data_IF_419228557824
#
_entry.id   IF_419228557824
#
_cell.length_a   1.000
_cell.length_b   1.000
_cell.length_c   1.000
_cell.angle_alpha   90.00
_cell.angle_beta   90.00
_cell.angle_gamma   90.00
#
_symmetry.space_group_name_H-M   'P 1'
#
loop_
_entity.id
_entity.type
_entity.pdbx_description
1 polymer ?
#
# COMPACT_ATOMS: atom_id res chain seq x y z
N UNK A 1 -29.81 -4.02 -5.09
CA UNK A 1 -29.33 -3.49 -3.96
C UNK A 1 -28.15 -2.69 -4.26
N UNK A 2 -27.89 -1.77 -3.91
CA UNK A 2 -26.72 -0.66 -4.03
C UNK A 2 -26.43 -0.70 -2.88
N UNK A 3 -25.12 -1.31 -1.95
CA UNK A 3 -24.91 -1.12 -0.76
C UNK A 3 -23.53 0.22 -0.75
N UNK A 4 -24.44 1.04 -0.31
CA UNK A 4 -22.74 1.90 0.36
C UNK A 4 -21.88 2.64 -1.15
N UNK A 5 -22.29 4.15 -1.04
CA UNK A 5 -21.46 4.93 -1.74
C UNK A 5 -22.03 6.38 -0.83
N UNK A 6 -20.99 6.18 0.43
CA UNK A 6 -20.68 7.69 1.09
C UNK A 6 -20.07 8.31 0.32
N UNK A 7 -20.32 9.42 0.12
CA UNK A 7 -19.48 10.80 -0.91
C UNK A 7 -18.01 11.42 -0.05
N UNK A 8 -17.18 11.45 -0.41
CA UNK A 8 -15.67 11.56 -0.78
C UNK A 8 -15.28 12.07 0.47
N UNK A 9 -14.08 11.10 1.36
CA UNK A 9 -13.33 11.69 1.91
C UNK A 9 -12.09 12.33 1.07
N UNK A 10 -11.68 14.06 1.64
CA UNK A 10 -10.73 14.61 0.71
C UNK A 10 -9.99 13.77 -0.97
N UNK A 11 -10.52 14.43 -1.88
CA UNK A 11 -9.60 13.58 -2.94
C UNK A 11 -8.52 13.99 -3.01
N UNK A 12 -7.30 12.87 -3.09
CA UNK A 12 -5.79 12.85 -2.58
C UNK A 12 -5.29 13.14 -4.31
N UNK A 13 -3.80 13.88 -4.28
CA UNK A 13 -3.01 13.48 -5.28
C UNK A 13 -1.84 13.53 -4.81
N UNK A 14 -1.18 13.18 -5.99
CA UNK A 14 0.05 13.08 -6.57
C UNK A 14 0.59 14.53 -7.27
N UNK A 15 0.91 15.10 -6.44
CA UNK A 15 1.30 16.63 -7.60
C UNK A 15 0.08 16.77 -7.73
N UNK A 16 -0.30 17.45 -8.94
CA UNK A 16 -1.04 17.84 -9.72
C UNK A 16 -2.36 16.51 -10.28
N UNK A 17 -2.01 15.50 -10.43
CA UNK A 17 -2.85 14.14 -10.44
C UNK A 17 -3.81 13.47 -9.27
N UNK A 18 -5.07 13.35 -9.76
CA UNK A 18 -6.31 13.00 -8.87
C UNK A 18 -5.71 11.74 -8.52
N UNK A 19 -5.77 11.45 -7.41
CA UNK A 19 -5.91 9.63 -7.20
C UNK A 19 -6.86 9.16 -6.04
N UNK A 20 -7.20 8.22 -6.25
CA UNK A 20 -8.23 7.26 -5.65
C UNK A 20 -7.40 5.93 -4.74
N UNK A 21 -7.81 5.58 -3.45
CA UNK A 21 -7.75 4.76 -2.86
C UNK A 21 -8.24 3.40 -3.45
N UNK A 22 -7.49 2.69 -3.83
CA UNK A 22 -8.01 1.09 -4.28
C UNK A 22 -8.75 0.28 -3.30
N UNK A 23 -9.77 -0.37 -4.01
CA UNK A 23 -10.01 -2.26 -3.16
C UNK A 23 -9.26 -2.73 -3.48
N UNK A 24 -8.26 -3.54 -2.25
CA UNK A 24 -7.46 -4.82 -2.61
C UNK A 24 -8.34 -5.60 -3.42
N UNK A 25 -8.96 -5.73 -4.43
CA UNK A 25 -9.72 -6.81 -4.86
C UNK A 25 -8.54 -8.65 -5.67
N UNK A 26 -8.85 -9.62 -5.68
CA UNK A 26 -7.91 -10.69 -5.94
C UNK A 26 -7.27 -10.22 -7.28
N UNK A 27 -8.19 -9.15 -8.16
CA UNK A 27 -7.53 -8.97 -9.57
C UNK A 27 -6.02 -7.91 -9.12
N UNK A 28 -6.45 -6.74 -8.34
CA UNK A 28 -5.20 -5.64 -7.62
C UNK A 28 -4.59 -6.26 -7.41
N UNK A 29 -4.48 -7.45 -6.22
CA UNK A 29 -3.63 -8.38 -5.73
C UNK A 29 -2.42 -8.72 -6.74
N UNK A 30 -2.76 -9.25 -7.56
CA UNK A 30 -2.25 -10.12 -8.83
C UNK A 30 -1.60 -9.06 -9.73
N UNK A 31 -1.56 -7.86 -9.79
CA UNK A 31 -0.88 -6.63 -10.36
C UNK A 31 0.06 -6.42 -9.31
N UNK A 32 -0.57 -5.52 -7.98
CA UNK A 32 0.67 -5.76 -7.09
C UNK A 32 1.84 -6.51 -6.94
N UNK A 33 1.43 -7.80 -7.07
CA UNK A 33 2.40 -9.09 -7.19
C UNK A 33 3.47 -9.36 -7.81
N UNK A 34 2.31 -9.04 -9.36
CA UNK A 34 3.29 -9.10 -10.96
C UNK A 34 4.04 -7.51 -11.10
N UNK A 35 4.18 -6.45 -10.35
CA UNK A 35 4.32 -4.98 -10.38
C UNK A 35 6.23 -5.40 -9.84
N UNK A 36 6.30 -6.06 -8.75
CA UNK A 36 7.45 -5.87 -8.02
C UNK A 36 8.62 -7.23 -8.62
N UNK A 37 9.89 -7.31 -9.09
CA UNK A 37 10.22 -8.60 -9.04
C UNK A 37 10.94 -8.74 -8.18
N UNK A 38 11.00 -7.97 -7.26
CA UNK A 38 12.07 -8.34 -5.57
C UNK A 38 10.54 -8.49 -4.65
N UNK A 39 9.75 -9.92 -4.51
CA UNK A 39 9.66 -10.09 -3.16
C UNK A 39 7.80 -9.46 -3.13
N UNK A 40 6.63 -10.53 -3.06
CA UNK A 40 5.78 -10.57 -2.07
C UNK A 40 5.48 -10.38 -0.83
N UNK A 41 7.09 -10.46 -0.01
CA UNK A 41 7.17 -10.52 1.32
C UNK A 41 7.40 -8.83 1.74
N UNK A 42 7.44 -8.38 0.92
CA UNK A 42 7.72 -6.45 0.98
C UNK A 42 6.53 -5.84 0.87
N UNK A 43 6.11 -5.94 -0.05
CA UNK A 43 4.47 -5.67 0.10
C UNK A 43 3.80 -5.87 1.01
N UNK A 44 3.61 -7.30 1.61
CA UNK A 44 3.21 -7.63 3.05
C UNK A 44 3.68 -6.84 4.35
N UNK A 45 4.75 -6.84 3.99
CA UNK A 45 5.22 -6.15 5.36
C UNK A 45 5.11 -4.63 5.32
N UNK A 46 4.69 -4.15 4.30
CA UNK A 46 4.73 -2.53 4.41
C UNK A 46 3.07 -2.12 4.50
N UNK A 47 2.29 -3.33 3.82
CA UNK A 47 1.01 -3.17 4.03
C UNK A 47 0.53 -3.63 4.75
N UNK A 48 1.43 -4.46 5.86
CA UNK A 48 0.74 -4.85 7.00
C UNK A 48 1.43 -4.23 8.22
N UNK A 49 1.95 -3.15 8.21
CA UNK A 49 2.91 -2.34 9.57
C UNK A 49 1.98 -1.80 10.05
N UNK A 50 1.86 -1.71 11.35
CA UNK A 50 1.50 -0.99 12.54
C UNK A 50 2.05 0.63 12.09
N UNK A 51 0.75 1.28 12.17
CA UNK A 51 0.97 2.93 11.83
C UNK A 51 1.83 3.45 12.98
N UNK A 52 2.01 2.70 14.00
CA UNK A 52 2.80 3.51 14.84
C UNK A 52 4.26 3.51 14.99
N UNK A 53 4.90 2.88 14.00
CA UNK A 53 6.28 2.70 13.27
C UNK A 53 6.37 2.81 12.23
N UNK A 54 5.55 3.76 11.36
CA UNK A 54 5.26 3.65 10.09
C UNK A 54 6.93 4.94 9.59
N UNK A 55 7.35 5.67 10.18
CA UNK A 55 8.47 6.48 10.47
C UNK A 55 9.26 5.73 10.17
N UNK A 56 9.81 4.55 11.09
CA UNK A 56 10.34 3.60 11.23
C UNK A 56 10.53 2.43 10.30
N UNK A 57 9.42 2.37 9.60
CA UNK A 57 9.42 1.21 8.67
C UNK A 57 9.55 2.33 7.12
N UNK A 58 9.47 3.48 7.49
CA UNK A 58 10.01 4.51 6.30
C UNK A 58 11.40 4.39 6.17
N UNK A 59 12.59 4.37 7.18
CA UNK A 59 13.68 4.11 7.58
C UNK A 59 14.25 2.52 6.95
N UNK A 60 13.46 2.20 7.43
CA UNK A 60 13.63 0.51 6.98
C UNK A 60 13.60 0.52 5.61
N UNK A 61 12.31 0.64 4.96
CA UNK A 61 11.84 0.77 3.48
C UNK A 61 12.41 1.73 3.01
N UNK A 62 13.74 2.42 3.58
CA UNK A 62 14.85 2.90 2.54
C UNK A 62 15.78 1.53 2.32
N UNK A 63 16.02 0.50 3.06
CA UNK A 63 16.37 -0.31 2.81
C UNK A 63 15.48 -1.18 1.57
N UNK A 64 14.24 -1.14 1.59
CA UNK A 64 13.50 -0.88 0.16
C UNK A 64 13.97 -0.42 -0.05
N UNK A 65 14.41 0.05 -1.70
CA UNK A 65 14.95 1.16 -2.43
C UNK A 65 13.51 1.95 -2.63
N UNK A 66 13.70 3.21 -2.94
CA UNK A 66 12.32 4.25 -3.28
C UNK A 66 11.96 3.87 -4.57
N UNK A 67 12.46 2.77 -5.46
CA UNK A 67 12.27 2.12 -7.10
C UNK A 67 10.94 1.59 -6.29
N UNK A 68 11.01 0.81 -5.56
CA UNK A 68 10.23 -0.23 -5.15
C UNK A 68 9.18 -0.20 -4.68
N UNK A 69 9.00 1.18 -3.81
CA UNK A 69 7.96 1.81 -3.14
C UNK A 69 7.31 2.60 -4.76
N UNK A 70 7.55 3.38 -5.18
CA UNK A 70 7.09 3.81 -6.54
C UNK A 70 6.54 2.62 -7.45
N UNK A 71 7.26 1.71 -7.83
CA UNK A 71 6.12 0.44 -8.41
C UNK A 71 5.10 -0.14 -7.34
N UNK A 72 5.39 0.00 -5.97
CA UNK A 72 3.97 -0.46 -5.43
C UNK A 72 3.09 0.83 -5.38
N UNK A 73 3.24 1.81 -5.49
CA UNK A 73 2.21 3.15 -6.06
C UNK A 73 1.79 2.76 -6.87
N UNK A 74 2.43 2.97 -8.06
CA UNK A 74 2.13 2.98 -9.54
C UNK A 74 0.64 1.69 -9.83
N UNK A 75 1.36 0.26 -9.32
CA UNK A 75 0.35 -0.47 -9.59
C UNK A 75 -1.16 -0.48 -8.94
N UNK A 76 -0.95 0.28 -7.50
CA UNK A 76 -1.62 0.44 -6.84
C UNK A 76 -2.77 1.66 -7.32
N UNK A 77 -2.18 2.84 -7.84
CA UNK A 77 -2.92 4.35 -8.32
C UNK A 77 -3.39 3.94 -9.77
N UNK A 78 -2.68 3.27 -10.28
CA UNK A 78 -2.70 2.80 -12.18
C UNK A 78 -1.79 4.45 -12.34
N UNK A 79 -1.15 4.89 -11.39
CA UNK A 79 -0.11 6.16 -12.37
C UNK A 79 1.33 5.74 -12.97
N UNK A 80 1.48 6.35 -13.83
CA UNK A 80 2.55 5.60 -14.21
C UNK A 80 3.96 5.85 -13.14
N UNK A 81 4.66 4.50 -13.45
CA UNK A 81 5.91 4.97 -12.35
C UNK A 81 6.99 6.14 -12.50
N UNK A 82 7.36 6.33 -13.67
CA UNK A 82 7.52 7.16 -14.38
C UNK A 82 7.76 9.11 -13.68
N UNK A 83 6.76 9.22 -14.20
CA UNK A 83 5.31 9.79 -13.41
C UNK A 83 5.69 10.20 -11.45
N UNK A 84 5.30 8.91 -11.06
CA UNK A 84 5.55 9.25 -9.61
C UNK A 84 7.19 9.61 -9.67
N UNK A 85 8.39 9.07 -9.54
CA UNK A 85 9.47 9.36 -9.75
C UNK A 85 9.86 10.78 -9.55
N UNK A 86 8.87 11.39 -10.99
CA UNK A 86 9.27 13.18 -10.72
C UNK A 86 8.69 13.91 -10.32
N UNK A 87 7.75 13.63 -10.11
CA UNK A 87 6.54 14.22 -9.01
C UNK A 87 6.09 13.99 -7.82
N UNK A 88 6.45 12.92 -7.22
CA UNK A 88 5.40 12.91 -6.01
C UNK A 88 6.73 12.77 -5.05
N UNK A 89 5.77 13.72 -4.12
CA UNK A 89 6.98 13.53 -2.61
C UNK A 89 7.18 12.04 -1.55
N UNK A 90 7.86 11.82 -0.92
CA UNK A 90 7.93 10.35 -0.55
C UNK A 90 6.97 10.16 0.33
N UNK A 91 6.38 11.65 1.48
CA UNK A 91 5.08 11.89 2.12
C UNK A 91 3.82 11.46 1.42
N UNK A 92 3.58 11.90 0.50
CA UNK A 92 2.49 11.27 -0.52
C UNK A 92 2.05 9.97 -0.87
N UNK A 93 3.57 9.49 -1.12
CA UNK A 93 3.29 7.96 -1.51
C UNK A 93 3.03 7.29 -0.12
N UNK A 94 3.77 7.60 0.93
CA UNK A 94 3.54 7.28 2.35
C UNK A 94 1.91 6.91 2.66
N UNK A 95 1.38 8.77 2.53
CA UNK A 95 0.12 8.95 3.31
C UNK A 95 -0.82 8.30 2.03
N UNK A 96 -0.57 7.58 0.92
CA UNK A 96 -1.40 7.19 -0.04
C UNK A 96 -1.32 5.74 0.47
N UNK A 97 -0.23 5.09 0.73
CA UNK A 97 -0.22 3.82 1.62
C UNK A 97 -1.10 3.36 2.44
N UNK A 98 -0.68 4.11 3.82
CA UNK A 98 -1.44 3.86 4.91
C UNK A 98 -3.05 4.02 4.47
N UNK A 99 -3.29 5.07 3.78
CA UNK A 99 -5.06 4.99 3.37
C UNK A 99 -5.41 4.11 2.66
N UNK A 100 -4.29 3.42 1.98
CA UNK A 100 -4.89 1.61 1.01
C UNK A 100 -4.98 0.83 2.43
N UNK A 101 -3.87 0.85 3.23
CA UNK A 101 -4.08 -0.31 4.59
C UNK A 101 -5.14 0.15 5.30
N UNK A 102 -6.10 1.30 5.46
CA UNK A 102 -6.71 1.80 6.31
C UNK A 102 -8.25 1.03 6.03
N UNK A 103 -8.29 1.65 4.56
CA UNK A 103 -9.85 1.40 3.61
C UNK A 103 -9.63 -0.31 3.15
N UNK A 104 -8.76 -1.17 3.22
CA UNK A 104 -8.40 -2.17 3.14
C UNK A 104 -8.45 -3.17 3.95
N UNK A 105 -8.85 -3.09 5.60
CA UNK A 105 -8.69 -3.42 7.04
C UNK A 105 -7.45 -4.49 7.24
N UNK A 106 -6.12 -4.10 5.99
CA UNK A 106 -5.07 -5.15 6.26
C UNK A 106 -4.36 -5.04 7.41
N UNK A 107 -4.00 -4.44 8.56
CA UNK A 107 -3.50 -4.31 9.74
C UNK A 107 -4.83 -5.58 10.33
N UNK A 108 -5.76 -5.30 10.20
CA UNK A 108 -6.92 -6.52 10.97
C UNK A 108 -6.32 -7.97 10.60
N UNK A 109 -6.57 -7.78 8.87
CA UNK A 109 -6.15 -9.24 8.44
C UNK A 109 -5.48 -9.84 8.25
N UNK A 110 -4.05 -9.29 8.89
CA UNK A 110 -2.77 -9.53 9.56
C UNK A 110 -2.87 -10.09 10.80
N UNK A 111 -3.52 -9.37 11.64
CA UNK A 111 -3.91 -9.82 12.89
C UNK A 111 -4.54 -11.46 13.07
N UNK A 112 -5.56 -11.42 11.90
CA UNK A 112 -6.18 -12.95 11.89
C UNK A 112 -5.66 -13.96 11.51
N UNK A 113 -4.86 -13.09 10.29
CA UNK A 113 -4.11 -14.63 9.50
C UNK A 113 -2.40 -14.42 10.67
N UNK A 114 -2.14 -14.20 11.33
CA UNK A 114 -1.33 -14.72 12.52
C UNK A 114 -1.79 -15.54 13.63
N UNK A 115 -3.05 -15.34 13.97
CA UNK A 115 -4.27 -16.08 14.89
C UNK A 115 -4.24 -17.33 14.04
N UNK A 116 -4.09 -17.46 12.80
CA UNK A 116 -4.60 -18.87 12.34
C UNK A 116 -3.25 -19.54 11.34
N UNK A 117 -1.84 -19.23 11.84
CA UNK A 117 -1.32 -19.72 11.92
C UNK A 117 -0.89 -20.39 13.08
N UNK A 118 -0.77 -21.80 12.33
CA UNK A 118 0.00 -22.30 13.88
C UNK A 118 1.06 -21.90 14.28
N UNK A 119 1.29 -22.05 15.81
CA UNK A 119 2.23 -21.10 16.54
C UNK A 119 3.84 -21.84 16.03
N UNK A 120 4.26 -21.08 15.21
CA UNK A 120 5.58 -21.62 14.55
C UNK A 120 6.53 -21.23 15.80
N UNK A 121 6.20 -21.72 16.89
CA UNK A 121 7.22 -21.68 18.26
C UNK A 121 6.68 -22.19 19.59
N UNK A 122 7.42 -23.78 19.37
CA UNK A 122 8.31 -23.90 20.40
C UNK A 122 9.85 -23.42 20.25
#
# INVERSE_FOLDING_TARGET
MKLFTKKDPEQLYFGDYPVEIPKLTPKKWKQLFGAVDKLPGIIVQVLSAPPEDFYSYVVTGLEVGLDEIVGIVSALSDVDADYISENVGADEMFEYLALTVKKNRLSSMAKNVKSLLPNLGK
#
